data_IF_534873471784
#
_entry.id   IF_534873471784
#
_cell.length_a   1.000
_cell.length_b   1.000
_cell.length_c   1.000
_cell.angle_alpha   90.00
_cell.angle_beta   90.00
_cell.angle_gamma   90.00
#
_symmetry.space_group_name_H-M   'P 1'
#
loop_
_entity.id
_entity.type
_entity.pdbx_description
1 polymer ?
#
# COMPACT_ATOMS: atom_id res chain seq x y z
N UNK A 1 34.34 5.11 -0.55
CA UNK A 1 33.97 6.18 0.16
C UNK A 1 34.26 5.46 1.56
N UNK A 2 34.84 6.21 2.33
CA UNK A 2 35.50 5.96 3.81
C UNK A 2 34.11 6.11 4.70
N UNK A 3 34.69 5.75 6.43
CA UNK A 3 33.05 5.59 6.85
C UNK A 3 32.55 7.05 7.63
N UNK A 4 33.25 7.55 7.63
CA UNK A 4 32.60 9.26 7.80
C UNK A 4 31.82 10.02 6.55
N UNK A 5 32.15 9.79 5.11
CA UNK A 5 31.37 10.32 4.27
C UNK A 5 30.45 9.51 3.66
N UNK A 6 30.34 7.89 4.16
CA UNK A 6 29.29 7.49 4.55
C UNK A 6 27.84 7.73 5.24
N UNK A 7 28.74 7.88 6.72
CA UNK A 7 27.32 8.33 7.15
C UNK A 7 26.89 9.98 7.28
N UNK A 8 27.84 10.64 6.82
CA UNK A 8 27.11 12.02 6.30
C UNK A 8 26.08 11.91 5.15
N UNK A 9 26.47 11.20 4.16
CA UNK A 9 25.04 10.66 2.87
C UNK A 9 24.44 10.25 3.45
N UNK A 10 24.05 9.15 4.36
CA UNK A 10 23.38 8.09 4.74
C UNK A 10 22.29 9.67 5.77
N UNK A 11 23.27 10.47 6.81
CA UNK A 11 22.30 11.59 7.61
C UNK A 11 21.79 12.49 6.35
N UNK A 12 22.14 12.91 4.89
CA UNK A 12 21.56 13.69 4.32
C UNK A 12 20.46 12.92 3.84
N UNK A 13 20.80 11.99 3.19
CA UNK A 13 19.67 10.67 2.72
C UNK A 13 18.02 10.69 3.48
N UNK A 14 18.42 10.67 4.95
CA UNK A 14 17.24 10.53 6.26
C UNK A 14 16.49 11.77 5.91
N UNK A 15 17.25 13.20 5.77
CA UNK A 15 16.76 14.42 6.25
C UNK A 15 15.80 15.04 4.87
N UNK A 16 16.84 14.51 4.12
CA UNK A 16 15.87 15.19 2.32
C UNK A 16 14.10 13.91 2.59
N UNK A 17 14.74 12.65 2.87
CA UNK A 17 13.34 12.29 2.93
C UNK A 17 11.80 12.71 3.81
N UNK A 18 12.40 13.23 5.46
CA UNK A 18 11.75 13.88 5.94
C UNK A 18 11.41 15.58 5.52
N UNK A 19 12.61 16.25 4.61
CA UNK A 19 11.96 17.31 3.94
C UNK A 19 10.90 17.07 2.51
N UNK A 20 11.13 15.63 2.15
CA UNK A 20 9.66 15.33 0.96
C UNK A 20 8.49 15.04 2.34
N UNK A 21 8.53 14.83 3.12
CA UNK A 21 7.19 14.84 3.79
C UNK A 21 7.20 13.04 4.34
N UNK A 22 8.23 12.01 4.49
CA UNK A 22 8.39 10.79 4.74
C UNK A 22 8.00 11.06 6.09
N UNK A 23 7.61 9.84 6.75
CA UNK A 23 7.22 10.14 8.35
C UNK A 23 8.46 9.58 8.74
N UNK A 24 9.14 8.49 8.32
CA UNK A 24 10.75 7.53 8.76
C UNK A 24 11.35 7.43 7.46
N UNK A 25 12.78 7.29 7.24
CA UNK A 25 13.21 6.77 6.37
C UNK A 25 14.81 5.92 6.99
N UNK A 26 14.79 5.13 6.78
CA UNK A 26 15.61 3.78 7.21
C UNK A 26 16.87 3.29 5.89
N UNK A 27 17.71 2.43 6.05
CA UNK A 27 18.55 1.85 5.62
C UNK A 27 18.90 0.85 5.30
N UNK A 28 18.94 -0.62 4.38
CA UNK A 28 19.11 -1.33 5.01
C UNK A 28 20.67 -2.23 3.27
N UNK A 29 20.86 -3.38 4.03
CA UNK A 29 22.47 -3.42 2.84
C UNK A 29 20.97 -4.33 1.51
N UNK A 30 21.87 -4.00 0.53
CA UNK A 30 21.01 -4.91 -0.77
C UNK A 30 21.39 -6.25 -0.44
N UNK A 31 20.45 -6.98 -0.39
CA UNK A 31 20.54 -8.54 -0.52
C UNK A 31 18.77 -9.38 -0.89
N UNK A 32 18.93 -10.64 -1.34
CA UNK A 32 17.98 -11.25 -1.55
C UNK A 32 17.22 -11.62 -0.35
N UNK A 33 16.03 -12.24 -0.66
CA UNK A 33 14.65 -12.27 0.53
C UNK A 33 14.38 -13.86 0.53
N UNK A 34 15.19 -14.52 0.27
CA UNK A 34 14.67 -16.34 -0.06
C UNK A 34 13.37 -16.70 0.84
N UNK A 35 13.63 -16.40 2.01
CA UNK A 35 12.73 -16.69 3.36
C UNK A 35 11.67 -15.66 3.21
N UNK A 36 11.10 -15.08 2.66
CA UNK A 36 10.27 -14.25 2.82
C UNK A 36 9.37 -14.90 0.68
N UNK A 37 10.29 -14.94 -0.06
CA UNK A 37 10.10 -15.62 -1.08
C UNK A 37 9.06 -16.85 -1.01
N UNK A 38 10.02 -17.80 -0.18
CA UNK A 38 9.36 -19.21 0.47
C UNK A 38 8.19 -18.89 1.34
N UNK A 39 7.95 -18.07 2.14
CA UNK A 39 6.30 -17.62 2.72
C UNK A 39 5.77 -17.68 1.65
N UNK A 40 6.11 -16.61 0.98
CA UNK A 40 4.62 -16.33 -0.14
C UNK A 40 4.83 -17.61 -0.98
N UNK A 41 5.27 -18.45 -1.10
CA UNK A 41 4.84 -19.62 -2.08
C UNK A 41 3.96 -20.78 -1.24
N UNK A 42 3.71 -20.96 0.02
CA UNK A 42 3.66 -21.85 0.97
C UNK A 42 1.65 -20.92 1.38
N UNK A 43 1.94 -19.53 0.84
CA UNK A 43 0.46 -19.49 0.83
C UNK A 43 -0.48 -19.37 -0.26
N UNK A 44 -1.49 -19.77 -0.11
CA UNK A 44 -2.79 -19.79 -1.29
C UNK A 44 -3.29 -18.25 -1.83
N UNK A 45 -3.65 -18.45 -3.21
CA UNK A 45 -3.90 -17.24 -3.76
C UNK A 45 -2.60 -16.08 -4.25
N UNK A 46 -1.54 -16.44 -3.82
CA UNK A 46 -0.32 -15.83 -4.50
C UNK A 46 0.20 -15.95 -5.46
N UNK A 47 -0.26 -17.11 -6.77
CA UNK A 47 -0.08 -17.92 -7.76
C UNK A 47 0.45 -16.31 -8.88
N UNK A 48 -0.91 -15.41 -9.18
CA UNK A 48 -0.42 -14.51 -9.82
C UNK A 48 0.47 -13.18 -9.62
N UNK A 49 0.92 -13.22 -8.44
CA UNK A 49 2.15 -12.55 -7.59
C UNK A 49 3.54 -13.16 -8.12
N UNK A 50 3.72 -14.55 -8.44
CA UNK A 50 4.66 -15.85 -8.30
C UNK A 50 5.03 -15.19 -10.00
N UNK A 51 3.97 -15.73 -10.73
CA UNK A 51 4.17 -15.74 -12.04
C UNK A 51 4.15 -14.65 -12.55
N UNK A 52 3.92 -13.27 -11.79
CA UNK A 52 4.37 -12.06 -12.81
C UNK A 52 5.54 -11.38 -12.48
N UNK A 53 6.45 -11.35 -13.62
CA UNK A 53 7.85 -10.90 -13.43
C UNK A 53 8.12 -9.46 -13.05
N UNK A 54 7.51 -8.76 -12.66
CA UNK A 54 7.44 -7.37 -12.27
C UNK A 54 7.16 -7.12 -10.95
N UNK A 55 6.04 -8.04 -10.09
CA UNK A 55 5.84 -8.17 -9.00
C UNK A 55 7.26 -8.01 -7.87
N UNK A 56 6.46 -8.09 -6.46
CA UNK A 56 7.63 -8.13 -5.28
C UNK A 56 8.48 -9.10 -4.78
N UNK A 57 7.29 -10.53 -5.73
CA UNK A 57 7.78 -11.61 -5.41
C UNK A 57 9.24 -12.08 -6.44
N UNK A 58 9.15 -11.07 -7.73
CA UNK A 58 10.33 -11.24 -8.60
C UNK A 58 11.89 -10.16 -7.52
N UNK A 59 11.11 -9.15 -7.38
CA UNK A 59 11.99 -8.13 -6.41
C UNK A 59 12.33 -8.59 -4.99
N UNK A 60 12.11 -10.06 -4.85
CA UNK A 60 12.67 -10.40 -3.44
C UNK A 60 14.25 -11.17 -4.06
N UNK A 61 14.20 -11.03 -5.50
CA UNK A 61 16.12 -11.18 -5.88
C UNK A 61 16.36 -10.26 -6.85
N UNK A 62 16.89 -8.83 -5.80
CA UNK A 62 17.05 -8.20 -6.39
C UNK A 62 18.66 -8.14 -6.98
N UNK A 63 20.00 -9.07 -6.56
CA UNK A 63 20.79 -9.81 -7.37
C UNK A 63 20.69 -10.14 -8.62
N UNK A 64 19.40 -10.67 -8.89
CA UNK A 64 19.40 -11.08 -10.45
C UNK A 64 18.55 -9.39 -11.20
N UNK A 65 18.66 -8.66 -10.87
CA UNK A 65 18.16 -7.77 -11.68
C UNK A 65 19.02 -6.13 -11.94
N UNK A 66 19.43 -5.81 -10.40
CA UNK A 66 20.18 -4.97 -10.02
C UNK A 66 21.83 -5.27 -9.39
N UNK A 67 22.59 -6.26 -9.88
CA UNK A 67 23.62 -6.82 -9.37
C UNK A 67 24.54 -5.87 -9.00
N UNK A 68 24.81 -4.80 -9.60
CA UNK A 68 25.84 -3.57 -8.53
C UNK A 68 25.02 -3.38 -7.30
N UNK A 69 23.84 -3.73 -7.25
CA UNK A 69 22.97 -2.75 -5.31
C UNK A 69 23.49 -3.23 -4.33
N UNK A 70 24.11 -2.08 -3.58
CA UNK A 70 24.95 -2.21 -2.21
C UNK A 70 23.94 -2.07 -1.03
N UNK A 71 22.77 -0.98 -1.49
CA UNK A 71 21.46 -0.19 0.07
C UNK A 71 19.73 -0.63 -0.82
N UNK A 72 19.30 -0.13 0.00
CA UNK A 72 18.28 -0.10 -0.28
C UNK A 72 17.99 1.12 0.99
N UNK A 73 17.12 1.59 0.53
CA UNK A 73 16.43 3.30 0.98
C UNK A 73 15.65 2.75 0.97
N UNK A 74 14.75 2.61 2.13
CA UNK A 74 13.06 2.65 2.50
C UNK A 74 12.63 4.29 2.83
N UNK A 75 11.29 4.13 2.72
CA UNK A 75 10.63 5.22 3.81
C UNK A 75 9.04 5.23 3.89
N UNK A 76 8.66 4.91 4.93
CA UNK A 76 7.03 5.59 5.58
C UNK A 76 6.24 6.70 4.82
N UNK A 77 5.31 6.66 4.82
CA UNK A 77 4.18 8.12 4.33
C UNK A 77 2.73 7.46 5.46
N UNK A 78 2.76 8.25 6.32
CA UNK A 78 1.38 8.44 6.84
C UNK A 78 0.26 9.01 5.94
N UNK A 79 -0.97 8.33 6.05
CA UNK A 79 -2.26 8.91 5.38
C UNK A 79 -3.33 8.97 6.62
N UNK A 80 -2.96 8.48 8.02
CA UNK A 80 -3.79 8.48 8.92
C UNK A 80 -4.32 9.75 9.32
N UNK A 81 -3.92 11.23 8.87
CA UNK A 81 -4.43 12.46 9.35
C UNK A 81 -5.14 13.05 8.87
N UNK A 82 -5.55 12.58 8.20
CA UNK A 82 -6.64 12.74 6.46
C UNK A 82 -8.32 12.74 6.94
N UNK A 83 -9.16 13.53 7.30
CA UNK A 83 -10.52 13.50 7.41
C UNK A 83 -11.36 13.14 6.17
N UNK A 84 -11.59 11.82 6.17
CA UNK A 84 -12.19 11.20 4.92
C UNK A 84 -13.58 10.88 5.19
N UNK A 85 -13.90 11.44 4.24
CA UNK A 85 -15.66 11.57 4.64
C UNK A 85 -16.49 10.11 4.24
N UNK A 86 -17.12 9.86 5.33
CA UNK A 86 -18.18 8.82 5.86
C UNK A 86 -18.78 7.95 4.51
N UNK A 87 -19.11 8.49 3.69
CA UNK A 87 -20.12 8.40 2.52
C UNK A 87 -18.85 8.03 1.12
N UNK A 88 -17.89 8.17 1.08
CA UNK A 88 -16.80 8.08 0.16
C UNK A 88 -16.40 6.29 1.18
N UNK A 89 -15.66 6.81 2.42
CA UNK A 89 -15.84 5.32 3.10
C UNK A 89 -16.34 4.20 3.41
N UNK A 90 -17.69 4.38 2.96
CA UNK A 90 -18.57 2.99 2.66
C UNK A 90 -18.57 2.43 1.17
N UNK A 91 -17.27 3.29 0.43
CA UNK A 91 -17.12 2.21 -1.09
C UNK A 91 -15.87 2.09 -1.52
N UNK A 92 -14.70 2.97 -1.06
CA UNK A 92 -14.04 3.42 -1.02
C UNK A 92 -12.54 3.13 -0.09
N UNK A 93 -11.36 2.46 -0.11
CA UNK A 93 -10.36 2.21 0.85
C UNK A 93 -9.88 3.40 1.70
N UNK A 94 -9.66 3.98 2.50
CA UNK A 94 -8.46 5.16 2.74
C UNK A 94 -7.20 5.43 1.96
N UNK A 95 -6.88 4.66 1.86
CA UNK A 95 -5.58 4.62 1.05
C UNK A 95 -5.21 4.83 -0.31
N UNK A 96 -6.17 5.03 -1.17
CA UNK A 96 -7.01 4.97 -2.26
C UNK A 96 -7.23 6.78 -2.52
N UNK A 97 -7.90 7.06 -1.13
CA UNK A 97 -8.86 8.03 -1.19
C UNK A 97 -7.34 8.97 -0.64
N UNK A 98 -6.53 8.75 -0.04
CA UNK A 98 -5.37 9.39 0.06
C UNK A 98 -4.34 9.79 -1.30
N UNK A 99 -4.97 9.18 -2.19
CA UNK A 99 -4.06 9.11 -3.92
C UNK A 99 -2.35 9.65 -3.51
N UNK A 100 -1.98 8.47 -2.34
CA UNK A 100 -0.92 8.31 -2.16
C UNK A 100 0.06 7.08 -2.31
N UNK A 101 -0.78 5.98 -3.06
CA UNK A 101 -0.08 4.35 -2.87
C UNK A 101 -0.12 4.07 -4.36
N UNK A 102 -0.67 4.50 -4.94
CA UNK A 102 0.05 4.38 -6.54
C UNK A 102 1.10 5.63 -7.12
N UNK A 103 2.65 5.67 -7.18
CA UNK A 103 3.05 6.58 -7.52
C UNK A 103 2.86 7.02 -9.17
N UNK A 104 1.74 7.51 -9.29
CA UNK A 104 2.07 8.05 -10.85
C UNK A 104 2.31 9.55 -10.67
N UNK A 105 2.79 10.04 -11.82
CA UNK A 105 4.06 11.25 -11.97
C UNK A 105 3.04 12.57 -11.26
N UNK A 106 2.01 12.43 -11.94
CA UNK A 106 1.06 13.71 -11.31
C UNK A 106 0.76 13.85 -9.92
N UNK A 107 0.57 12.80 -9.30
CA UNK A 107 -0.14 12.39 -8.44
C UNK A 107 1.30 12.65 -6.65
N UNK A 108 0.72 13.19 -5.57
CA UNK A 108 1.81 13.36 -4.75
C UNK A 108 3.09 12.39 -4.12
N UNK A 109 1.94 11.22 -4.19
CA UNK A 109 3.29 9.81 -4.46
C UNK A 109 4.53 10.01 -5.37
N UNK A 110 3.91 10.10 -6.37
CA UNK A 110 4.87 9.57 -7.83
C UNK A 110 5.62 10.86 -7.96
N UNK A 111 5.36 11.96 -7.59
CA UNK A 111 6.40 13.47 -7.10
C UNK A 111 7.11 13.24 -6.23
N UNK A 112 6.91 12.57 -4.78
CA UNK A 112 7.62 12.18 -3.47
C UNK A 112 8.56 10.99 -4.26
N UNK A 113 8.22 10.24 -4.54
CA UNK A 113 9.37 8.85 -5.23
C UNK A 113 9.89 9.71 -6.16
N UNK A 114 9.64 10.40 -7.17
CA UNK A 114 10.76 10.71 -8.20
C UNK A 114 11.75 11.33 -7.69
N UNK A 115 11.32 12.92 -6.49
CA UNK A 115 12.25 13.57 -6.18
C UNK A 115 12.74 12.94 -5.25
N UNK A 116 12.80 11.99 -4.52
CA UNK A 116 13.79 10.97 -3.96
C UNK A 116 15.14 10.27 -4.96
N UNK A 117 14.43 9.89 -5.38
CA UNK A 117 15.27 9.12 -6.61
C UNK A 117 16.02 9.88 -7.56
N UNK A 118 15.84 11.43 -8.07
CA UNK A 118 16.67 12.55 -8.61
C UNK A 118 17.40 12.77 -7.24
N UNK A 119 17.62 13.32 -5.86
CA UNK A 119 18.16 13.52 -5.16
C UNK A 119 19.27 12.24 -4.63
N UNK A 120 18.96 11.33 -5.12
CA UNK A 120 19.91 9.94 -4.69
C UNK A 120 20.65 9.99 -6.11
N UNK A 121 20.38 10.03 -7.16
CA UNK A 121 20.99 9.91 -8.06
C UNK A 121 22.13 11.77 -7.98
N UNK A 122 21.97 12.49 -7.47
CA UNK A 122 22.32 13.75 -7.66
C UNK A 122 23.07 13.75 -6.82
N UNK A 123 23.43 12.65 -5.87
CA UNK A 123 24.73 12.40 -4.76
C UNK A 123 25.27 11.69 -5.36
N UNK A 124 25.49 11.05 -6.67
CA UNK A 124 26.47 10.27 -7.50
C UNK A 124 26.00 8.45 -7.54
N UNK A 125 24.59 8.15 -7.11
CA UNK A 125 24.00 6.95 -6.82
C UNK A 125 23.97 6.62 -8.44
N UNK A 126 23.59 5.21 -8.63
CA UNK A 126 22.94 4.63 -9.53
C UNK A 126 21.59 3.78 -9.05
N UNK A 127 20.89 4.68 -9.38
CA UNK A 127 19.14 4.45 -8.93
C UNK A 127 18.75 3.00 -9.77
N UNK A 128 18.07 2.42 -9.16
CA UNK A 128 16.96 1.05 -9.80
C UNK A 128 16.21 1.79 -10.42
N UNK A 129 15.90 2.11 -11.60
CA UNK A 129 14.50 2.75 -12.39
C UNK A 129 14.18 1.88 -13.38
N UNK A 130 13.96 0.14 -13.01
CA UNK A 130 13.16 -1.02 -13.66
C UNK A 130 11.61 -0.76 -13.16
N UNK A 131 10.60 -1.76 -13.92
CA UNK A 131 9.71 -1.72 -13.31
C UNK A 131 9.26 -2.84 -12.25
N UNK A 132 10.62 -4.05 -11.37
CA UNK A 132 10.06 -4.86 -10.85
C UNK A 132 9.71 -4.01 -9.33
N UNK A 133 8.42 -4.09 -8.66
CA UNK A 133 8.87 -3.77 -6.92
C UNK A 133 9.41 -4.69 -6.33
N UNK A 134 10.36 -4.14 -5.65
CA UNK A 134 10.67 -4.51 -4.20
C UNK A 134 9.46 -4.92 -3.01
N UNK A 135 10.55 -5.97 -2.17
CA UNK A 135 9.19 -6.20 -1.08
C UNK A 135 9.32 -5.61 0.01
N UNK A 136 8.52 -4.39 -0.05
CA UNK A 136 8.75 -3.12 0.83
C UNK A 136 8.55 -3.53 2.56
N UNK A 137 7.42 -4.76 2.55
CA UNK A 137 7.13 -4.76 4.15
C UNK A 137 8.35 -5.36 4.71
N UNK A 138 8.96 -6.79 4.14
CA UNK A 138 10.55 -7.06 4.94
C UNK A 138 11.56 -5.95 4.83
N UNK A 139 11.67 -5.41 3.84
CA UNK A 139 12.82 -4.04 3.63
C UNK A 139 12.34 -3.03 4.81
N UNK A 140 11.34 -2.36 5.19
CA UNK A 140 11.17 -1.65 6.50
C UNK A 140 11.13 -1.98 7.46
N UNK A 141 10.30 -3.28 7.74
CA UNK A 141 10.72 -3.92 8.75
C UNK A 141 12.29 -4.42 9.38
N UNK A 142 13.01 -4.52 8.47
CA UNK A 142 14.63 -4.88 8.71
C UNK A 142 15.32 -3.80 9.18
N UNK A 143 14.60 -2.47 8.48
CA UNK A 143 14.97 -1.21 9.02
C UNK A 143 15.01 -0.54 10.00
N UNK A 144 13.69 -1.12 11.03
CA UNK A 144 13.08 -0.95 12.10
C UNK A 144 12.28 0.04 12.07
N UNK A 145 11.60 0.47 10.74
CA UNK A 145 10.54 1.45 10.04
C UNK A 145 9.20 0.91 10.47
N UNK A 146 8.85 -0.41 10.47
CA UNK A 146 7.60 -1.01 10.78
C UNK A 146 7.81 -2.21 11.61
N UNK A 147 6.56 -2.79 11.85
CA UNK A 147 6.74 -3.94 12.90
C UNK A 147 5.14 -4.74 12.22
N UNK A 148 5.15 -6.21 12.10
CA UNK A 148 3.94 -6.62 11.75
C UNK A 148 2.52 -6.76 12.19
N UNK A 149 1.40 -6.80 11.78
CA UNK A 149 -0.18 -7.16 12.65
C UNK A 149 -0.21 -8.72 12.03
N UNK A 150 -1.24 -8.88 12.58
CA UNK A 150 -1.89 -10.17 12.22
C UNK A 150 -2.55 -10.07 11.13
N UNK A 151 -3.36 -8.76 10.80
CA UNK A 151 -3.99 -8.74 8.98
C UNK A 151 -2.77 -8.74 8.28
N UNK A 152 -1.75 -8.68 8.73
CA UNK A 152 -0.51 -8.91 7.10
C UNK A 152 -0.11 -7.21 6.75
N UNK A 153 -0.76 -6.09 7.64
CA UNK A 153 -0.54 -5.09 7.26
C UNK A 153 0.71 -4.62 7.97
N UNK A 154 1.30 -3.50 7.78
CA UNK A 154 2.35 -3.13 8.39
C UNK A 154 2.57 -1.78 9.50
N UNK A 155 2.79 -1.72 10.60
CA UNK A 155 2.58 -0.38 11.36
C UNK A 155 3.86 0.01 11.71
N UNK A 156 3.49 1.66 11.98
CA UNK A 156 4.19 2.12 12.37
C UNK A 156 3.90 2.76 13.58
N UNK A 157 4.47 3.24 15.38
CA UNK A 157 3.87 3.79 16.00
C UNK A 157 2.99 5.25 15.72
N UNK A 158 3.55 5.89 14.89
CA UNK A 158 2.79 7.47 14.48
C UNK A 158 1.71 7.22 14.25
N UNK A 159 1.67 6.10 12.84
CA UNK A 159 0.22 6.29 11.74
C UNK A 159 -0.50 4.91 11.87
N UNK A 160 -0.04 3.71 12.85
CA UNK A 160 -0.51 2.47 12.88
C UNK A 160 -0.37 2.08 11.27
N UNK A 161 -1.61 1.77 10.77
CA UNK A 161 -1.43 0.63 9.83
C UNK A 161 -1.72 1.47 8.20
N UNK A 162 -2.32 3.07 8.67
CA UNK A 162 -2.48 4.04 7.78
C UNK A 162 -1.74 4.22 7.24
N UNK A 163 -0.46 3.47 6.62
CA UNK A 163 1.05 3.79 5.73
C UNK A 163 1.38 3.37 4.81
N UNK A 164 2.34 4.34 4.10
CA UNK A 164 2.44 3.58 2.61
C UNK A 164 3.94 3.84 2.87
N UNK A 165 4.43 2.56 1.92
CA UNK A 165 6.03 1.77 2.03
C UNK A 165 6.90 2.47 0.61
N UNK A 166 7.76 3.05 1.23
CA UNK A 166 8.41 2.99 -0.64
C UNK A 166 10.05 2.73 -0.43
N UNK A 167 10.40 2.54 -1.52
CA UNK A 167 12.16 1.65 -1.65
C UNK A 167 12.36 2.37 -2.68
N UNK A 168 14.29 2.31 -2.77
CA UNK A 168 14.81 2.81 -3.36
C UNK A 168 16.48 1.88 -3.59
N UNK A 169 16.54 1.20 -4.64
CA UNK A 169 17.81 0.43 -4.70
C UNK A 169 18.51 1.01 -5.42
N UNK A 170 20.18 1.21 -4.78
CA UNK A 170 21.29 1.90 -5.24
C UNK A 170 22.93 1.51 -5.27
N UNK A 171 23.76 1.66 -5.61
CA UNK A 171 24.53 0.92 -5.95
C UNK A 171 25.93 1.74 -5.02
N UNK A 172 25.14 2.34 -3.84
CA UNK A 172 26.53 2.70 -2.88
C UNK A 172 26.04 2.27 -1.71
N UNK A 173 26.99 2.14 -0.95
CA UNK A 173 27.28 1.38 0.50
C UNK A 173 27.08 2.76 1.61
N UNK A 174 26.33 2.28 2.00
CA UNK A 174 25.44 3.71 3.43
C UNK A 174 25.65 3.03 4.61
N UNK A 175 25.53 3.73 5.80
CA UNK A 175 25.10 3.28 6.86
C UNK A 175 24.07 2.30 6.79
N UNK A 176 24.01 1.15 7.78
CA UNK A 176 22.63 0.50 7.64
C UNK A 176 21.94 0.52 9.09
N UNK A 177 21.06 0.71 8.84
CA UNK A 177 19.91 0.45 9.91
C UNK A 177 19.33 -1.06 10.39
N UNK A 178 19.11 -1.65 11.22
CA UNK A 178 19.01 -2.91 11.74
C UNK A 178 18.08 -2.80 12.57
N UNK A 179 17.24 -3.70 13.37
CA UNK A 179 16.08 -3.92 13.97
C UNK A 179 15.27 -5.30 14.19
N UNK A 180 15.28 -6.29 15.11
CA UNK A 180 14.56 -7.67 14.90
C UNK A 180 13.37 -7.21 13.90
N UNK A 181 12.40 -8.14 13.57
CA UNK A 181 11.25 -7.79 12.34
C UNK A 181 10.79 -8.59 13.85
N UNK A 182 9.66 -7.79 14.46
CA UNK A 182 8.47 -7.94 15.70
C UNK A 182 7.33 -7.67 15.00
N UNK A 183 6.62 -8.70 15.62
CA UNK A 183 5.08 -8.77 15.41
C UNK A 183 4.37 -7.95 17.20
N UNK A 184 4.02 -6.83 17.47
CA UNK A 184 3.28 -6.66 18.86
C UNK A 184 1.79 -6.81 18.60
N UNK A 185 1.27 -7.74 18.34
CA UNK A 185 -0.45 -8.06 17.97
C UNK A 185 -0.03 -9.04 19.48
N UNK A 186 -0.99 -8.55 20.88
CA UNK A 186 -1.05 -9.65 21.63
C UNK A 186 -1.14 -11.14 21.06
N UNK A 187 -0.68 -12.10 21.70
CA UNK A 187 -0.71 -13.47 21.03
C UNK A 187 -2.36 -13.95 20.97
N UNK A 188 -2.97 -13.81 21.97
CA UNK A 188 -4.44 -13.59 21.30
C UNK A 188 -5.48 -13.18 20.69
N UNK A 189 -4.74 -12.12 20.21
CA UNK A 189 -5.39 -10.94 19.17
C UNK A 189 -6.47 -11.77 18.07
N UNK A 190 -7.53 -11.74 17.56
CA UNK A 190 -7.81 -12.23 16.36
C UNK A 190 -8.79 -11.35 15.55
N UNK A 191 -8.88 -9.89 16.55
CA UNK A 191 -10.24 -9.06 16.52
C UNK A 191 -9.82 -9.07 14.56
N UNK A 192 -8.74 -8.62 14.15
CA UNK A 192 -9.16 -8.20 12.61
C UNK A 192 -9.20 -9.64 11.77
N UNK A 193 -8.91 -11.05 12.17
CA UNK A 193 -9.59 -12.36 11.61
C UNK A 193 -11.11 -12.36 11.77
N UNK A 194 -11.50 -11.85 12.72
CA UNK A 194 -12.96 -12.14 13.32
C UNK A 194 -13.88 -11.00 12.39
N UNK A 195 -13.19 -10.32 12.46
CA UNK A 195 -14.06 -9.05 11.43
C UNK A 195 -13.86 -9.36 10.40
N UNK A 196 -13.51 -10.33 9.55
CA UNK A 196 -12.90 -10.05 7.96
C UNK A 196 -13.98 -10.96 7.43
N UNK A 197 -15.26 -9.66 7.06
CA UNK A 197 -16.55 -10.25 6.16
C UNK A 197 -16.36 -11.85 5.09
N UNK A 198 -15.08 -11.62 4.69
CA UNK A 198 -14.98 -12.47 3.30
C UNK A 198 -13.62 -14.32 4.04
N UNK A 199 -13.17 -13.57 5.11
CA UNK A 199 -12.43 -14.92 5.66
C UNK A 199 -11.07 -14.90 5.08
N UNK A 200 -10.55 -14.08 4.99
CA UNK A 200 -9.96 -13.48 3.70
C UNK A 200 -8.34 -13.29 5.04
N UNK A 201 -8.01 -13.10 6.08
CA UNK A 201 -7.16 -13.61 7.17
C UNK A 201 -7.60 -15.03 7.76
N UNK A 202 -6.66 -15.90 7.25
CA UNK A 202 -7.48 -17.26 7.37
C UNK A 202 -6.32 -17.70 9.05
N UNK A 203 -5.52 -17.05 9.09
CA UNK A 203 -4.76 -17.55 10.52
C UNK A 203 -4.00 -16.05 10.68
N UNK A 204 -3.48 -15.69 12.27
CA UNK A 204 -2.33 -14.70 12.29
C UNK A 204 -1.29 -13.90 10.84
N UNK A 205 -1.39 -13.05 10.11
CA UNK A 205 -0.37 -12.92 9.35
C UNK A 205 -0.51 -13.91 8.13
N UNK A 206 -1.65 -14.58 7.64
CA UNK A 206 -1.82 -15.24 6.70
C UNK A 206 -3.10 -14.82 6.40
N UNK A 207 -2.83 -14.19 5.22
CA UNK A 207 -3.81 -13.48 4.15
C UNK A 207 -3.87 -14.46 2.86
N UNK A 208 -4.90 -14.33 2.37
CA UNK A 208 -5.52 -15.05 1.35
C UNK A 208 -6.59 -13.86 0.04
N UNK A 209 -5.04 -13.52 -0.90
CA UNK A 209 -5.55 -12.62 -1.73
C UNK A 209 -6.84 -12.77 -1.88
N UNK A 210 -7.18 -13.67 -2.60
CA UNK A 210 -8.40 -14.13 -3.71
C UNK A 210 -9.68 -14.07 -3.10
N UNK A 211 -9.68 -14.31 -1.81
CA UNK A 211 -10.49 -13.90 -0.70
C UNK A 211 -11.00 -12.06 -0.19
N UNK A 212 -9.80 -11.76 -0.35
CA UNK A 212 -9.57 -10.31 -0.01
C UNK A 212 -11.00 -9.86 -0.68
N UNK A 213 -11.71 -8.78 -0.08
CA UNK A 213 -12.58 -7.65 -0.86
C UNK A 213 -11.61 -6.70 -1.79
N UNK A 214 -10.54 -6.36 -1.59
CA UNK A 214 -9.45 -5.49 -2.34
C UNK A 214 -9.19 -6.18 -3.42
N UNK A 215 -8.52 -7.06 -3.94
CA UNK A 215 -8.27 -7.84 -4.64
C UNK A 215 -9.54 -7.82 -5.29
N UNK A 216 -10.45 -8.75 -4.73
CA UNK A 216 -11.85 -8.93 -5.69
C UNK A 216 -12.56 -7.77 -6.05
N UNK A 217 -12.09 -6.37 -5.64
CA UNK A 217 -12.79 -5.17 -6.36
C UNK A 217 -11.80 -4.90 -7.64
N UNK A 218 -10.80 -5.52 -7.94
CA UNK A 218 -9.80 -5.21 -8.74
C UNK A 218 -9.67 -6.22 -9.88
N UNK A 219 -10.08 -7.61 -9.81
CA UNK A 219 -10.12 -8.68 -10.83
C UNK A 219 -11.74 -9.17 -10.98
N UNK A 220 -11.98 -10.12 -12.06
CA UNK A 220 -12.89 -10.44 -12.36
C UNK A 220 -13.55 -11.90 -11.93
N UNK A 221 -12.32 -12.16 -11.21
CA UNK A 221 -12.79 -13.82 -11.08
C UNK A 221 -11.54 -14.36 -9.26
N UNK A 222 -11.95 -13.22 -8.99
CA UNK A 222 -12.09 -13.04 -7.21
C UNK A 222 -12.70 -14.24 -6.76
N UNK A 223 -12.58 -15.20 -5.50
CA UNK A 223 -13.26 -16.02 -4.48
C UNK A 223 -13.87 -15.18 -3.31
N UNK A 224 -14.17 -14.09 -2.79
CA UNK A 224 -14.95 -13.24 -2.18
C UNK A 224 -16.22 -13.85 -2.28
N UNK A 225 -17.48 -14.06 -1.40
CA UNK A 225 -18.21 -13.79 -1.84
C UNK A 225 -19.09 -12.71 -1.39
N UNK A 226 -19.50 -11.86 -3.30
CA UNK A 226 -20.32 -10.86 -3.09
C UNK A 226 -21.30 -10.28 -2.02
N UNK A 227 -21.67 -11.27 -1.23
CA UNK A 227 -22.75 -10.88 -0.83
C UNK A 227 -21.55 -9.93 0.69
N UNK A 228 -21.11 -10.81 1.60
CA UNK A 228 -19.82 -10.61 1.96
C UNK A 228 -19.04 -9.18 2.13
N UNK A 229 -19.02 -8.81 0.97
CA UNK A 229 -18.11 -7.36 -0.05
C UNK A 229 -18.95 -6.34 0.59
N UNK A 230 -19.99 -6.52 0.52
CA UNK A 230 -20.73 -5.40 1.15
C UNK A 230 -21.14 -3.90 0.06
N UNK A 231 -20.78 -2.68 0.18
CA UNK A 231 -20.50 -1.92 -0.51
C UNK A 231 -19.51 -1.36 -1.26
N UNK A 232 -18.51 -2.06 -0.68
CA UNK A 232 -16.97 -1.60 -1.15
C UNK A 232 -17.03 -2.16 -2.74
N UNK A 233 -16.53 -1.07 -3.25
CA UNK A 233 -16.19 -0.85 -4.87
C UNK A 233 -14.60 -1.05 -4.89
N UNK A 234 -14.02 -0.35 -4.52
CA UNK A 234 -12.54 -0.45 -4.45
C UNK A 234 -11.94 -0.04 -2.93
N UNK A 235 -11.05 -1.34 -2.51
CA UNK A 235 -10.60 -1.22 -1.16
C UNK A 235 -11.36 -2.01 -0.14
N UNK A 236 -11.03 -1.60 0.97
CA UNK A 236 -11.51 -2.29 2.16
C UNK A 236 -10.89 -1.80 3.74
N UNK A 237 -11.24 -0.94 4.61
CA UNK A 237 -10.16 -0.75 6.31
C UNK A 237 -10.78 -1.82 7.00
N UNK A 238 -11.76 -2.42 7.05
CA UNK A 238 -12.57 -3.20 8.06
C UNK A 238 -11.04 -3.16 8.88
N UNK A 239 -10.71 -4.86 8.63
CA UNK A 239 -9.48 -5.04 9.38
C UNK A 239 -8.18 -4.20 9.99
N UNK A 240 -8.35 -3.30 9.76
CA UNK A 240 -7.56 -1.81 9.77
C UNK A 240 -8.70 -1.00 11.23
N UNK A 241 -9.78 -0.84 11.05
CA UNK A 241 -10.56 -0.40 11.76
C UNK A 241 -10.74 -1.16 13.11
N UNK A 242 -10.94 -2.41 13.63
CA UNK A 242 -10.94 -2.90 14.55
C UNK A 242 -10.14 -3.27 15.61
N UNK A 243 -8.74 -2.58 14.58
CA UNK A 243 -7.37 -3.64 15.12
C UNK A 243 -7.13 -1.53 16.49
N UNK A 244 -6.83 -2.39 17.71
CA UNK A 244 -6.37 -1.05 18.70
C UNK A 244 -5.60 -0.61 18.73
N UNK A 245 -4.24 -0.98 17.90
CA UNK A 245 -3.19 -0.06 17.43
C UNK A 245 -3.54 0.70 16.36
N UNK A 246 -4.68 1.05 15.81
CA UNK A 246 -5.07 1.94 14.52
C UNK A 246 -6.06 3.13 15.88
N UNK A 247 -6.25 2.47 16.94
CA UNK A 247 -7.24 3.63 17.60
C UNK A 247 -6.99 5.11 17.91
N UNK A 248 -5.83 5.29 18.43
CA UNK A 248 -5.18 6.74 18.52
C UNK A 248 -5.00 7.82 16.81
N UNK A 249 -4.54 6.79 16.05
CA UNK A 249 -4.36 7.16 14.65
C UNK A 249 -6.09 7.56 14.32
N UNK A 250 -7.27 6.81 14.27
CA UNK A 250 -8.48 6.87 13.69
C UNK A 250 -9.59 8.21 14.73
N UNK A 251 -8.90 8.27 16.22
CA UNK A 251 -9.25 9.51 17.35
C UNK A 251 -8.71 10.63 16.84
N UNK A 252 -7.44 11.04 16.49
CA UNK A 252 -6.55 12.27 16.54
C UNK A 252 -7.51 13.12 15.57
N UNK A 253 -7.24 14.40 16.24
CA UNK A 253 -7.71 15.41 14.94
C UNK A 253 -7.41 15.21 13.86
N UNK A 254 -8.06 15.87 12.17
CA UNK A 254 -7.81 15.10 10.90
C UNK A 254 -7.67 15.98 9.98
N UNK A 255 -6.69 16.59 9.12
CA UNK A 255 -6.64 17.26 7.92
C UNK A 255 -7.49 17.26 7.26
N UNK A 256 -8.25 18.52 6.79
CA UNK A 256 -9.33 18.23 5.72
C UNK A 256 -8.53 18.09 4.07
N UNK A 257 -9.00 17.79 3.05
CA UNK A 257 -8.75 17.29 2.21
C UNK A 257 -9.77 18.19 1.11
N UNK A 258 -9.95 18.94 -0.04
CA UNK A 258 -10.74 19.79 -0.50
C UNK A 258 -11.08 18.77 -1.36
N UNK A 259 -10.27 18.10 -1.54
CA UNK A 259 -10.26 17.27 -3.37
C UNK A 259 -11.26 16.73 -2.42
N UNK A 260 -11.15 15.71 -1.10
CA UNK A 260 -12.25 14.81 -1.08
C UNK A 260 -13.86 15.19 -0.72
N UNK A 261 -13.77 16.93 -0.74
CA UNK A 261 -14.85 17.62 -0.61
C UNK A 261 -16.01 17.43 -1.62
N UNK A 262 -15.22 17.96 -2.91
CA UNK A 262 -15.69 17.66 -4.12
C UNK A 262 -15.58 16.45 -4.42
N UNK A 263 -14.93 15.04 -4.54
CA UNK A 263 -15.22 13.71 -4.91
C UNK A 263 -16.52 13.49 -3.95
N UNK A 264 -16.89 13.86 -3.09
CA UNK A 264 -18.43 13.52 -2.17
C UNK A 264 -19.10 13.93 -3.11
N UNK A 265 -19.23 15.35 -3.33
CA UNK A 265 -20.32 16.10 -4.71
C UNK A 265 -20.85 15.64 -5.97
N UNK A 266 -19.52 14.93 -6.05
CA UNK A 266 -19.56 14.67 -7.32
C UNK A 266 -19.47 13.03 -7.49
N UNK A 267 -19.18 12.17 -6.39
CA UNK A 267 -19.35 10.74 -6.61
C UNK A 267 -20.82 10.27 -6.63
N UNK A 268 -20.87 9.62 -7.81
CA UNK A 268 -22.16 8.63 -7.50
C UNK A 268 -21.89 7.20 -8.12
N UNK A 269 -22.79 6.36 -7.52
CA UNK A 269 -22.51 4.59 -7.42
C UNK A 269 -23.39 4.22 -8.72
N UNK A 270 -24.58 5.14 -9.39
CA UNK A 270 -25.30 4.23 -10.13
C UNK A 270 -24.70 5.49 -11.32
N UNK A 271 -23.65 6.20 -11.52
CA UNK A 271 -22.62 6.49 -12.86
C UNK A 271 -21.64 5.57 -12.80
N UNK A 272 -21.34 5.00 -11.74
CA UNK A 272 -19.99 4.05 -11.88
C UNK A 272 -20.77 2.41 -11.99
N UNK A 273 -22.03 2.29 -12.21
CA UNK A 273 -22.78 1.13 -12.65
C UNK A 273 -23.17 1.22 -14.07
N UNK A 274 -23.46 2.88 -14.31
CA UNK A 274 -23.35 2.62 -15.61
C UNK A 274 -21.88 3.14 -16.55
N UNK A 275 -20.75 2.80 -16.21
CA UNK A 275 -19.47 3.35 -16.81
C UNK A 275 -19.32 2.05 -18.06
N UNK A 276 -19.34 2.69 -18.89
CA UNK A 276 -18.94 1.97 -20.46
C UNK A 276 -17.98 2.10 -20.90
N UNK A 277 -16.66 3.09 -20.92
CA UNK A 277 -15.51 3.17 -21.04
C UNK A 277 -14.69 3.68 -19.95
N UNK A 278 -13.48 3.43 -20.08
CA UNK A 278 -12.65 4.31 -19.62
C UNK A 278 -11.97 5.22 -19.66
N UNK A 279 -12.88 5.80 -20.84
CA UNK A 279 -12.27 7.07 -21.88
C UNK A 279 -13.42 7.93 -21.46
N UNK A 280 -14.21 7.23 -20.41
CA UNK A 280 -15.72 8.52 -20.13
C UNK A 280 -14.91 9.94 -19.40
N UNK A 281 -15.61 10.58 -19.72
CA UNK A 281 -15.20 11.62 -18.67
C UNK A 281 -15.58 11.95 -16.73
N UNK A 282 -16.59 10.96 -16.92
CA UNK A 282 -17.08 10.48 -15.16
C UNK A 282 -15.54 9.76 -14.59
N UNK A 283 -15.07 9.11 -15.09
CA UNK A 283 -14.45 8.12 -15.55
C UNK A 283 -13.13 8.75 -14.89
N UNK A 284 -12.07 9.73 -15.45
CA UNK A 284 -11.09 9.97 -15.68
C UNK A 284 -11.08 11.15 -15.00
N UNK A 285 -12.07 11.87 -14.36
CA UNK A 285 -12.00 13.58 -13.91
C UNK A 285 -12.71 13.03 -12.45
N UNK A 286 -13.34 11.83 -12.33
CA UNK A 286 -14.23 11.38 -10.93
C UNK A 286 -13.33 10.17 -9.97
N UNK A 287 -13.44 8.95 -11.22
CA UNK A 287 -13.13 7.83 -10.03
C UNK A 287 -11.06 7.90 -10.66
N UNK A 288 -10.99 8.02 -11.75
CA UNK A 288 -9.12 7.66 -12.08
C UNK A 288 -8.32 8.42 -10.59
N UNK A 289 -8.53 9.76 -10.28
CA UNK A 289 -7.57 10.06 -8.87
C UNK A 289 -7.70 9.27 -7.64
N UNK A 290 -8.67 8.79 -7.89
CA UNK A 290 -9.00 7.73 -6.23
C UNK A 290 -8.43 5.77 -6.49
N UNK A 291 -9.16 5.48 -7.99
CA UNK A 291 -9.15 4.48 -8.45
C UNK A 291 -7.78 3.62 -9.34
N UNK A 292 -7.52 4.90 -10.09
CA UNK A 292 -6.21 4.72 -10.89
C UNK A 292 -6.54 3.83 -12.01
N UNK A 293 -5.36 2.77 -13.13
CA UNK A 293 -5.67 2.13 -13.52
C UNK A 293 -5.52 0.94 -13.38
N UNK A 294 -5.78 0.46 -11.77
CA UNK A 294 -5.55 -0.89 -11.30
C UNK A 294 -6.84 -1.89 -12.05
N UNK A 295 -8.09 -0.88 -12.18
CA UNK A 295 -9.01 -1.73 -13.18
C UNK A 295 -8.50 -1.28 -14.57
N UNK A 296 -8.80 -2.25 -15.32
CA UNK A 296 -8.38 -2.20 -16.98
C UNK A 296 -9.69 -2.01 -17.52
N UNK A 297 -10.54 -2.99 -17.13
CA UNK A 297 -12.04 -3.36 -17.61
C UNK A 297 -12.96 -2.51 -16.79
N UNK A 298 -14.04 -2.02 -17.72
CA UNK A 298 -14.99 -1.10 -17.17
C UNK A 298 -16.16 -2.14 -16.19
N UNK A 299 -16.16 -3.11 -16.77
CA UNK A 299 -16.73 -4.26 -16.34
C UNK A 299 -16.96 -4.25 -14.88
N UNK A 300 -15.61 -4.58 -14.27
CA UNK A 300 -15.48 -4.59 -12.83
C UNK A 300 -15.93 -3.63 -12.29
N UNK A 301 -15.81 -2.55 -13.07
CA UNK A 301 -16.79 -1.46 -12.04
C UNK A 301 -17.71 -1.36 -12.17
N UNK A 302 -18.53 -1.98 -13.00
CA UNK A 302 -19.99 -2.08 -13.16
C UNK A 302 -20.21 -3.10 -12.38
N UNK A 303 -19.67 -4.25 -12.27
CA UNK A 303 -19.84 -4.98 -11.34
C UNK A 303 -19.81 -4.97 -9.68
N UNK A 304 -18.93 -4.14 -9.58
CA UNK A 304 -18.77 -3.43 -8.24
C UNK A 304 -19.60 -2.44 -7.32
N UNK A 305 -20.10 -2.07 -8.51
CA UNK A 305 -21.21 -0.89 -8.57
C UNK A 305 -22.84 -1.25 -8.11
N UNK A 306 -22.79 -2.02 -9.17
CA UNK A 306 -24.20 -2.94 -9.39
C UNK A 306 -24.55 -3.72 -7.71
N UNK A 307 -23.51 -4.27 -7.44
CA UNK A 307 -23.64 -5.29 -6.11
C UNK A 307 -23.67 -4.48 -5.18
N UNK A 308 -23.01 -3.34 -4.84
CA UNK A 308 -23.32 -2.12 -4.20
C UNK A 308 -24.62 -1.54 -3.70
N UNK A 309 -25.16 -1.43 -4.97
CA UNK A 309 -26.42 -0.41 -5.31
C UNK A 309 -27.52 -1.51 -4.32
N UNK A 310 -27.54 -2.49 -4.96
CA UNK A 310 -28.54 -3.73 -4.64
C UNK A 310 -28.44 -4.20 -2.76
N UNK A 311 -27.06 -4.54 -2.18
CA UNK A 311 -26.90 -4.44 -0.88
C UNK A 311 -27.64 -3.17 -0.28
N UNK A 312 -27.48 -1.73 -0.97
CA UNK A 312 -27.53 -0.70 0.19
C UNK A 312 -29.05 -0.84 0.01
N UNK A 313 -30.01 -1.08 -1.00
CA UNK A 313 -31.39 -1.73 -0.95
C UNK A 313 -32.06 -2.28 -0.07
N UNK A 314 -31.40 -3.34 -0.15
CA UNK A 314 -31.83 -4.64 1.09
C UNK A 314 -31.74 -4.62 2.22
N UNK A 315 -30.95 -3.42 3.15
CA UNK A 315 -31.13 -2.52 4.35
C UNK A 315 -31.92 -1.75 4.50
N UNK A 316 -32.69 -1.72 3.93
CA UNK A 316 -34.29 -0.57 4.61
C UNK A 316 -35.58 -1.00 5.31
#
# INVERSE_FOLDING_TARGET
>A
MDVEARKALTKRIKMKGLELGFSRVGVIPCHDFPDYAAAVRERDGYERFIDNPASFYAGCFPSEFFPQGKSIVCATFGFGDVDYPPELLKHIGRIYLARCYVPVPDNVAGKRLEAMGEFLESQGMEVYRGNIELPARPICAEAGLVTYGNNNFAYTEEDGSFVVLYTWLVDAELVYDQAPIENECPPDCNLCLKACPTGAIESPRHLNPMKCILLNCLIPNGQADPKAMGTYIHGCDICQEVCPRNHDVLRRAKRKDPFLEELVASFDLERVAGLDSLDDDYYRDVLRPVMYNYIRDPAVFRRNAERALAVGQGTG
#
